data_IF_456315932702
#
_entry.id   IF_456315932702
#
_cell.length_a   1.000
_cell.length_b   1.000
_cell.length_c   1.000
_cell.angle_alpha   90.00
_cell.angle_beta   90.00
_cell.angle_gamma   90.00
#
_symmetry.space_group_name_H-M   'P 1'
#
loop_
_entity.id
_entity.type
_entity.pdbx_description
1 polymer ?
#
# COMPACT_ATOMS: atom_id res chain seq x y z
N UNK A 1 34.67 -35.43 -13.19
CA UNK A 1 33.80 -35.07 -13.21
C UNK A 1 33.94 -33.79 -13.54
N UNK A 2 34.30 -32.71 -14.33
CA UNK A 2 33.72 -31.29 -14.59
C UNK A 2 33.24 -30.79 -14.30
N UNK A 3 33.11 -29.75 -12.90
CA UNK A 3 32.20 -28.57 -12.62
C UNK A 3 32.58 -27.77 -13.92
N UNK A 4 31.42 -27.54 -14.72
CA UNK A 4 31.45 -26.39 -15.76
C UNK A 4 30.43 -25.30 -14.69
N UNK A 5 30.99 -24.19 -14.26
CA UNK A 5 31.19 -23.15 -13.73
C UNK A 5 30.07 -21.56 -14.52
N UNK A 6 28.90 -21.73 -14.74
CA UNK A 6 28.61 -20.65 -15.45
C UNK A 6 28.59 -19.60 -14.33
N UNK A 7 28.55 -18.64 -14.63
CA UNK A 7 28.45 -17.23 -14.13
C UNK A 7 27.49 -16.46 -14.35
N UNK A 8 26.44 -16.22 -13.31
CA UNK A 8 25.73 -15.06 -13.89
C UNK A 8 25.46 -13.95 -13.25
N UNK A 9 25.58 -12.74 -13.98
CA UNK A 9 25.59 -11.97 -13.08
C UNK A 9 24.09 -10.58 -14.07
N UNK A 10 23.53 -10.25 -12.66
CA UNK A 10 22.31 -9.49 -13.08
C UNK A 10 22.89 -8.27 -12.31
N UNK A 11 22.75 -6.99 -12.80
CA UNK A 11 22.98 -6.01 -13.07
C UNK A 11 21.47 -4.64 -13.18
N UNK A 12 21.63 -3.84 -12.36
CA UNK A 12 20.97 -2.63 -12.90
C UNK A 12 21.39 -1.43 -12.71
N UNK A 13 21.82 -0.79 -13.53
CA UNK A 13 22.32 0.26 -13.62
C UNK A 13 21.24 1.52 -14.28
N UNK A 14 22.33 3.12 -13.54
CA UNK A 14 21.06 4.37 -14.32
C UNK A 14 22.66 4.92 -14.97
N UNK A 15 22.16 5.16 -16.08
CA UNK A 15 23.29 6.13 -17.05
C UNK A 15 22.57 7.64 -17.49
N UNK A 16 23.14 8.37 -17.85
CA UNK A 16 22.46 9.82 -18.34
C UNK A 16 22.49 9.64 -20.21
N UNK A 17 21.60 9.76 -20.57
CA UNK A 17 21.81 9.71 -22.44
C UNK A 17 23.01 11.23 -22.82
N UNK A 18 22.48 11.90 -23.51
CA UNK A 18 23.19 12.56 -24.15
C UNK A 18 22.56 14.37 -23.68
N UNK A 19 21.42 13.91 -23.50
CA UNK A 19 20.74 14.94 -23.05
C UNK A 19 20.07 15.30 -21.66
N UNK A 20 20.88 14.62 -20.80
CA UNK A 20 21.28 14.29 -19.20
C UNK A 20 19.49 13.59 -18.68
N UNK A 21 18.69 12.79 -19.85
CA UNK A 21 17.56 12.06 -19.04
C UNK A 21 18.72 10.86 -18.76
N UNK A 22 17.89 10.32 -17.82
CA UNK A 22 18.34 9.10 -16.84
C UNK A 22 17.36 7.92 -17.63
N UNK A 23 18.33 6.83 -18.54
CA UNK A 23 17.84 5.73 -18.62
C UNK A 23 18.50 4.59 -17.28
N UNK A 24 17.80 3.43 -17.16
CA UNK A 24 17.71 2.38 -16.89
C UNK A 24 17.63 1.62 -17.30
N UNK A 25 18.85 0.77 -17.19
CA UNK A 25 19.29 -0.64 -18.11
C UNK A 25 19.18 -2.08 -17.08
N UNK A 26 18.61 -2.71 -17.61
CA UNK A 26 18.72 -4.30 -17.07
C UNK A 26 20.04 -4.97 -17.92
N UNK A 27 21.03 -5.49 -17.11
CA UNK A 27 22.00 -6.17 -17.83
C UNK A 27 22.47 -7.57 -17.37
N UNK A 28 22.46 -8.88 -18.24
CA UNK A 28 22.43 -10.13 -17.64
C UNK A 28 23.09 -10.34 -18.66
N UNK A 29 24.61 -10.98 -18.08
CA UNK A 29 25.46 -11.49 -18.42
C UNK A 29 25.77 -13.24 -18.05
N UNK A 30 25.84 -14.20 -19.11
CA UNK A 30 26.38 -15.79 -18.68
C UNK A 30 27.47 -15.93 -19.43
N UNK A 31 28.84 -15.99 -18.29
CA UNK A 31 29.64 -16.63 -18.54
C UNK A 31 30.39 -17.77 -18.41
N UNK A 32 31.19 -18.20 -19.93
CA UNK A 32 31.62 -19.77 -19.44
C UNK A 32 32.81 -20.26 -19.07
N UNK A 33 33.34 -20.43 -18.34
CA UNK A 33 34.96 -20.62 -17.14
C UNK A 33 35.58 -19.57 -17.61
N UNK A 34 35.95 -19.17 -18.48
CA UNK A 34 36.69 -17.99 -18.41
C UNK A 34 35.92 -16.43 -19.02
N UNK A 35 35.78 -15.41 -18.78
CA UNK A 35 35.64 -14.02 -18.58
C UNK A 35 35.19 -13.96 -20.36
N UNK A 36 36.23 -14.66 -21.03
CA UNK A 36 36.55 -13.61 -22.87
C UNK A 36 35.29 -14.78 -23.81
N UNK A 37 33.94 -15.59 -23.30
CA UNK A 37 33.25 -15.99 -23.80
C UNK A 37 32.31 -15.51 -22.69
N UNK A 38 31.29 -14.38 -23.47
CA UNK A 38 29.85 -14.08 -22.07
C UNK A 38 28.92 -13.60 -23.29
N UNK A 39 27.91 -14.15 -23.12
CA UNK A 39 26.74 -13.63 -23.60
C UNK A 39 25.89 -12.74 -23.04
N UNK A 40 25.98 -11.16 -23.08
CA UNK A 40 25.19 -10.16 -22.59
C UNK A 40 24.16 -9.46 -23.29
N UNK A 41 22.93 -9.77 -22.34
CA UNK A 41 21.82 -8.75 -22.80
C UNK A 41 21.99 -7.63 -22.35
N UNK A 42 21.41 -6.80 -22.85
CA UNK A 42 20.85 -5.34 -22.45
C UNK A 42 19.37 -4.97 -22.77
N UNK A 43 18.68 -4.22 -21.76
CA UNK A 43 17.56 -4.14 -22.02
C UNK A 43 17.11 -2.95 -21.63
N UNK A 44 16.61 -2.17 -21.98
CA UNK A 44 16.54 -0.56 -22.16
C UNK A 44 15.01 -1.08 -20.91
N UNK A 45 15.18 -0.44 -19.46
CA UNK A 45 14.18 -0.71 -18.88
C UNK A 45 13.61 0.46 -17.68
N UNK A 46 13.35 1.95 -18.76
CA UNK A 46 13.94 3.35 -17.99
C UNK A 46 12.26 3.38 -17.82
N UNK A 47 11.14 3.05 -19.02
CA UNK A 47 9.60 3.26 -19.04
C UNK A 47 8.88 2.17 -17.81
N UNK A 48 9.46 0.95 -17.37
CA UNK A 48 9.40 0.10 -16.46
C UNK A 48 9.49 0.65 -15.22
N UNK A 49 10.54 1.32 -14.92
CA UNK A 49 11.41 1.77 -13.67
C UNK A 49 10.65 2.85 -13.54
N UNK A 50 10.53 3.84 -14.37
CA UNK A 50 9.47 5.11 -14.06
C UNK A 50 8.22 5.09 -13.52
N UNK A 51 7.90 3.93 -14.12
CA UNK A 51 6.14 3.92 -13.39
C UNK A 51 6.47 3.37 -12.51
N UNK A 52 7.31 2.11 -11.87
CA UNK A 52 7.57 1.68 -10.82
C UNK A 52 7.77 2.74 -9.63
N UNK A 53 8.50 3.30 -9.88
CA UNK A 53 9.17 5.00 -9.15
C UNK A 53 7.91 5.75 -8.94
N UNK A 54 7.27 5.75 -10.18
CA UNK A 54 5.64 6.98 -9.63
C UNK A 54 4.88 6.27 -9.03
N UNK A 55 4.35 5.32 -9.17
CA UNK A 55 3.72 4.27 -8.25
C UNK A 55 3.80 4.50 -6.86
N UNK A 56 5.26 3.87 -6.53
CA UNK A 56 5.67 3.74 -5.27
C UNK A 56 5.38 5.33 -4.69
N UNK A 57 5.86 6.08 -5.12
CA UNK A 57 5.97 7.40 -4.56
C UNK A 57 4.56 8.25 -4.56
N UNK A 58 3.78 7.57 -5.21
CA UNK A 58 2.23 8.31 -5.23
C UNK A 58 1.59 7.06 -3.62
N UNK A 59 2.09 6.28 -3.72
CA UNK A 59 1.46 5.32 -2.54
C UNK A 59 2.16 5.56 -1.04
N UNK A 60 3.31 5.88 -1.28
CA UNK A 60 4.10 6.51 0.03
C UNK A 60 3.40 8.12 0.14
N UNK A 61 2.84 8.63 -0.36
CA UNK A 61 2.09 10.55 -0.76
C UNK A 61 0.88 9.99 0.10
N UNK A 62 0.24 9.13 -0.42
CA UNK A 62 -1.10 8.17 0.05
C UNK A 62 -1.06 8.08 1.19
N UNK A 63 -0.29 7.39 2.00
CA UNK A 63 0.18 6.77 3.11
C UNK A 63 0.45 7.73 3.74
N UNK A 64 1.68 8.63 4.02
CA UNK A 64 1.74 9.65 4.49
C UNK A 64 0.70 10.73 5.04
N UNK A 65 -0.35 11.34 3.82
CA UNK A 65 -1.37 12.04 4.22
C UNK A 65 -2.18 11.12 5.32
N UNK A 66 -2.29 9.92 5.02
CA UNK A 66 -3.78 9.05 6.02
C UNK A 66 -2.86 9.41 7.24
N UNK A 67 -1.33 9.29 7.38
CA UNK A 67 -0.93 8.90 8.62
C UNK A 67 -0.86 10.28 9.30
N UNK A 68 -1.24 11.33 8.69
CA UNK A 68 -1.05 12.54 9.22
C UNK A 68 -2.51 13.28 9.76
N UNK A 69 -3.45 12.92 9.51
CA UNK A 69 -4.58 12.88 9.04
C UNK A 69 -4.70 13.04 11.16
N UNK A 70 -5.66 13.63 11.59
CA UNK A 70 -5.45 13.94 13.35
C UNK A 70 -6.91 12.96 13.44
N UNK A 71 -8.00 12.85 12.48
CA UNK A 71 -9.05 12.29 12.57
C UNK A 71 -9.05 10.55 12.00
N UNK A 72 -10.05 10.07 12.69
CA UNK A 72 -9.80 8.42 12.69
C UNK A 72 -10.65 8.24 10.55
N UNK A 73 -9.56 8.06 9.75
CA UNK A 73 -10.46 7.76 8.59
C UNK A 73 -10.69 6.30 8.30
N UNK A 74 -11.58 5.40 7.53
CA UNK A 74 -11.77 4.63 6.88
C UNK A 74 -12.29 4.85 5.48
N UNK A 75 -11.60 3.75 4.71
CA UNK A 75 -12.53 3.69 3.17
C UNK A 75 -12.34 1.92 3.12
N UNK A 76 -13.93 2.31 2.18
CA UNK A 76 -14.27 1.10 2.31
C UNK A 76 -14.52 0.69 0.54
N UNK A 77 -14.57 -0.21 0.03
CA UNK A 77 -14.95 -1.03 -0.95
C UNK A 77 -16.65 -1.02 -1.24
N UNK A 78 -17.15 -1.11 -2.51
CA UNK A 78 -18.23 -1.22 -2.94
C UNK A 78 -19.33 -1.82 -1.77
N UNK A 79 -18.87 -2.84 -1.03
CA UNK A 79 -20.01 -3.60 0.05
C UNK A 79 -19.94 -2.95 0.99
N UNK A 80 -18.97 -2.16 1.14
CA UNK A 80 -18.81 -1.24 2.80
C UNK A 80 -17.92 -2.42 3.44
N UNK A 81 -16.43 -3.06 2.87
CA UNK A 81 -15.83 -3.62 3.52
C UNK A 81 -14.73 -2.65 3.26
N UNK A 82 -14.09 -2.91 4.73
CA UNK A 82 -12.79 -1.74 4.95
C UNK A 82 -11.92 -2.39 4.02
N UNK A 83 -11.11 -1.52 3.51
CA UNK A 83 -9.96 -1.76 2.61
C UNK A 83 -8.41 -0.54 3.10
N UNK A 84 -8.75 0.27 3.69
CA UNK A 84 -8.02 0.78 4.68
C UNK A 84 -8.47 1.77 5.86
N UNK A 85 -7.59 1.60 6.32
CA UNK A 85 -7.44 2.67 7.75
C UNK A 85 -6.14 3.52 7.94
N UNK A 86 -6.41 4.61 8.82
CA UNK A 86 -5.66 5.58 9.20
C UNK A 86 -5.08 5.03 10.53
N UNK A 87 -3.22 5.55 10.74
CA UNK A 87 -2.92 5.35 12.30
C UNK A 87 -3.99 6.26 13.78
N UNK A 88 -4.64 7.45 13.35
CA UNK A 88 -5.43 7.65 14.25
C UNK A 88 -6.86 7.02 14.57
N UNK A 89 -7.18 5.89 13.60
CA UNK A 89 -8.42 5.16 14.11
C UNK A 89 -7.34 3.90 14.79
N UNK A 90 -6.51 3.49 14.44
CA UNK A 90 -6.16 2.67 15.47
C UNK A 90 -5.77 2.88 16.82
N UNK A 91 -5.50 4.65 16.78
CA UNK A 91 -4.95 4.98 18.08
C UNK A 91 -6.34 4.67 18.72
N UNK A 92 -7.38 5.78 18.37
CA UNK A 92 -8.63 5.71 18.85
C UNK A 92 -9.67 4.63 19.08
N UNK A 93 -9.37 3.33 18.41
CA UNK A 93 -10.15 2.03 18.87
C UNK A 93 -9.62 0.81 19.40
N UNK A 94 -8.03 0.96 19.67
CA UNK A 94 -7.48 -0.01 19.42
C UNK A 94 -7.16 -0.77 19.29
N UNK A 95 -8.04 -1.28 17.56
CA UNK A 95 -7.40 -2.57 16.24
C UNK A 95 -6.33 -1.98 15.28
N UNK A 96 -6.05 -2.84 15.49
CA UNK A 96 -4.88 -2.81 13.83
C UNK A 96 -5.39 -2.69 12.80
N UNK A 97 -4.53 -2.49 11.73
CA UNK A 97 -5.29 -2.18 10.63
C UNK A 97 -5.43 -3.63 9.88
N UNK A 98 -4.82 -4.71 10.25
CA UNK A 98 -4.75 -6.05 10.10
C UNK A 98 -5.85 -7.08 10.69
N UNK A 99 -6.33 -5.96 11.48
CA UNK A 99 -7.49 -6.49 12.47
C UNK A 99 -9.04 -6.21 11.48
N UNK A 100 -8.66 -5.37 11.12
CA UNK A 100 -10.04 -4.39 10.28
C UNK A 100 -10.60 -4.31 8.97
N UNK A 101 -9.41 -4.63 8.50
CA UNK A 101 -9.04 -4.91 6.51
C UNK A 101 -10.25 -6.28 6.53
N UNK A 102 -10.83 -6.26 5.67
CA UNK A 102 -12.20 -7.11 4.92
C UNK A 102 -13.30 -7.32 6.06
N UNK A 103 -13.20 -6.62 7.11
CA UNK A 103 -14.57 -6.24 7.82
C UNK A 103 -15.50 -5.31 7.63
N UNK A 104 -16.39 -5.18 8.01
CA UNK A 104 -17.65 -4.36 7.67
C UNK A 104 -17.00 -3.06 8.80
N UNK A 105 -17.35 -1.92 8.81
CA UNK A 105 -16.94 -0.89 9.97
C UNK A 105 -18.12 -0.92 11.01
N UNK A 106 -19.35 -1.67 11.05
CA UNK A 106 -19.64 -1.87 12.15
C UNK A 106 -19.13 -2.63 13.53
N UNK A 107 -18.10 -3.05 13.00
CA UNK A 107 -17.58 -3.34 14.17
C UNK A 107 -16.85 -2.50 15.31
N UNK A 108 -17.03 -1.32 14.66
CA UNK A 108 -16.70 -0.21 15.53
C UNK A 108 -17.68 0.47 16.86
N UNK A 109 -18.85 -0.09 16.35
CA UNK A 109 -20.34 -0.01 16.94
C UNK A 109 -20.41 -1.19 18.20
N UNK A 110 -20.60 -0.80 19.52
CA UNK A 110 -20.47 -1.37 20.32
C UNK A 110 -21.98 -1.87 20.49
N UNK A 111 -23.18 -1.03 19.83
CA UNK A 111 -24.67 -1.48 19.93
C UNK A 111 -25.31 -0.77 20.56
N UNK A 112 -26.74 -0.22 20.69
CA UNK A 112 -27.40 0.49 21.24
C UNK A 112 -27.40 0.73 22.83
N UNK A 113 -27.32 -0.64 23.03
CA UNK A 113 -27.93 -1.09 24.60
C UNK A 113 -26.08 -1.18 25.65
N UNK A 114 -25.21 -0.76 25.00
CA UNK A 114 -23.72 -0.15 25.79
C UNK A 114 -24.18 1.12 25.96
N UNK A 115 -24.41 1.87 24.72
CA UNK A 115 -24.58 3.22 25.12
C UNK A 115 -25.80 3.80 25.92
N UNK A 116 -26.81 3.17 26.19
CA UNK A 116 -27.67 3.53 27.26
C UNK A 116 -26.89 3.07 28.70
N UNK A 117 -26.39 1.85 29.10
CA UNK A 117 -25.40 1.78 30.20
C UNK A 117 -24.33 2.79 30.54
N UNK A 118 -23.98 3.71 29.55
CA UNK A 118 -22.83 5.00 29.75
C UNK A 118 -23.89 5.83 29.82
N UNK A 119 -24.92 6.08 29.71
CA UNK A 119 -25.65 7.62 30.03
C UNK A 119 -26.30 7.91 29.19
N UNK A 120 -25.70 7.69 27.61
CA UNK A 120 -26.27 8.37 26.35
C UNK A 120 -27.91 8.18 26.28
N UNK A 121 -28.58 9.14 26.07
CA UNK A 121 -29.60 9.17 25.41
C UNK A 121 -29.74 8.42 24.20
N UNK A 122 -30.91 7.95 23.54
CA UNK A 122 -31.46 7.21 22.50
C UNK A 122 -31.36 8.73 21.61
N UNK A 123 -32.04 10.04 21.67
CA UNK A 123 -31.73 11.16 21.03
C UNK A 123 -30.06 11.64 20.28
N UNK A 124 -29.09 11.81 21.28
CA UNK A 124 -27.79 12.02 21.42
C UNK A 124 -27.15 10.97 20.78
N UNK A 125 -27.38 9.22 20.69
CA UNK A 125 -27.14 8.45 20.47
C UNK A 125 -27.35 8.39 18.37
N UNK A 126 -27.86 8.50 18.25
CA UNK A 126 -28.62 8.88 16.69
C UNK A 126 -27.69 10.21 16.65
N UNK A 127 -28.14 11.46 16.99
CA UNK A 127 -27.85 12.60 16.62
C UNK A 127 -26.07 12.62 16.58
N UNK A 128 -25.36 11.66 16.98
CA UNK A 128 -23.77 11.52 17.02
C UNK A 128 -23.59 10.30 15.81
N UNK A 129 -24.91 9.49 15.39
CA UNK A 129 -24.35 8.69 14.75
C UNK A 129 -24.93 8.53 13.16
N UNK A 130 -26.45 8.95 13.02
CA UNK A 130 -27.27 9.14 12.18
C UNK A 130 -26.67 9.62 10.54
N UNK A 131 -25.62 10.50 10.96
CA UNK A 131 -25.10 10.68 9.60
C UNK A 131 -23.96 9.68 8.88
N UNK A 132 -23.22 9.72 9.74
CA UNK A 132 -21.78 8.80 9.73
C UNK A 132 -22.40 7.13 9.80
N UNK A 133 -23.18 6.43 10.29
CA UNK A 133 -23.97 5.27 10.27
C UNK A 133 -25.17 4.75 9.20
N UNK A 134 -25.88 5.77 8.84
CA UNK A 134 -27.34 5.86 8.15
C UNK A 134 -26.64 5.70 7.01
N UNK A 135 -25.05 6.49 6.22
CA UNK A 135 -24.77 5.66 4.98
C UNK A 135 -24.08 3.95 4.78
N UNK A 136 -23.70 3.87 6.24
CA UNK A 136 -23.18 2.50 6.60
C UNK A 136 -23.97 1.34 6.75
N UNK A 137 -24.91 1.94 6.98
CA UNK A 137 -26.12 0.70 7.33
C UNK A 137 -27.35 0.60 5.72
N UNK A 138 -27.28 1.16 4.79
CA UNK A 138 -28.21 1.59 3.60
C UNK A 138 -27.87 0.52 2.65
N UNK A 139 -26.39 0.19 3.00
CA UNK A 139 -26.08 -0.76 1.84
C UNK A 139 -25.55 -2.34 2.59
#
# INVERSE_FOLDING_TARGET
KTLHCTHLMNRHIQIHDNNDQVLYLQIQAICKDNPSECIVSMEDVTELETNRQLEEKARNTLQLFMDNIPEPVIITDQNGNIIQVNRSLEKLYGYSKEEVLGKNPRIFNPGKEIYETIGLTEELYYKQFTELWESLLDT
#
